data_IF_284616902608
#
_entry.id   IF_284616902608
#
_cell.length_a   1.000
_cell.length_b   1.000
_cell.length_c   1.000
_cell.angle_alpha   90.00
_cell.angle_beta   90.00
_cell.angle_gamma   90.00
#
_symmetry.space_group_name_H-M   'P 1'
#
loop_
_entity.id
_entity.type
_entity.pdbx_description
1 polymer ?
#
# COMPACT_ATOMS: atom_id res chain seq x y z
N UNK A 1 -26.17 -44.16 32.54
CA UNK A 1 -26.98 -44.18 31.49
C UNK A 1 -27.21 -42.74 31.80
N UNK A 2 -26.64 -41.98 31.50
CA UNK A 2 -26.47 -40.47 31.06
C UNK A 2 -26.67 -40.08 29.91
N UNK A 3 -27.89 -39.42 29.04
CA UNK A 3 -27.98 -39.46 28.09
C UNK A 3 -28.49 -37.49 27.58
N UNK A 4 -27.13 -37.17 27.62
CA UNK A 4 -27.25 -35.41 27.28
C UNK A 4 -27.93 -35.67 26.48
N UNK A 5 -28.97 -34.72 26.61
CA UNK A 5 -29.85 -34.12 25.35
C UNK A 5 -28.67 -33.10 24.53
N UNK A 6 -28.85 -33.55 23.34
CA UNK A 6 -28.06 -32.60 22.08
C UNK A 6 -28.26 -31.15 22.46
N UNK A 7 -27.25 -29.90 22.62
CA UNK A 7 -27.69 -28.82 22.41
C UNK A 7 -28.23 -28.09 21.09
N UNK A 8 -29.09 -27.10 21.26
CA UNK A 8 -30.02 -26.95 20.06
C UNK A 8 -28.90 -26.29 18.84
N UNK A 9 -27.89 -25.96 19.34
CA UNK A 9 -26.73 -25.92 18.06
C UNK A 9 -25.78 -26.93 16.82
N UNK A 10 -26.02 -28.57 18.20
CA UNK A 10 -25.85 -30.05 17.50
C UNK A 10 -27.31 -30.24 16.95
N UNK A 11 -28.10 -30.15 17.25
CA UNK A 11 -29.45 -31.02 16.82
C UNK A 11 -29.44 -30.48 15.04
N UNK A 12 -29.34 -29.28 14.39
CA UNK A 12 -29.51 -28.45 13.31
C UNK A 12 -28.16 -29.06 12.17
N UNK A 13 -27.03 -29.75 12.74
CA UNK A 13 -26.16 -30.35 11.80
C UNK A 13 -26.68 -31.71 11.10
N UNK A 14 -27.51 -31.95 11.36
CA UNK A 14 -27.59 -33.76 10.83
C UNK A 14 -28.78 -33.20 10.04
N UNK A 15 -29.55 -32.01 9.71
CA UNK A 15 -30.45 -31.93 8.48
C UNK A 15 -30.17 -31.28 7.15
N UNK A 16 -28.73 -31.03 6.78
CA UNK A 16 -29.17 -30.54 6.17
C UNK A 16 -28.87 -31.17 4.39
N UNK A 17 -29.41 -31.20 3.19
CA UNK A 17 -29.42 -31.94 2.21
C UNK A 17 -27.98 -32.07 1.82
N UNK A 18 -27.58 -33.36 1.07
CA UNK A 18 -26.25 -33.63 0.52
C UNK A 18 -26.18 -32.56 -0.69
N UNK A 19 -27.46 -32.05 -1.21
CA UNK A 19 -27.29 -31.59 -2.78
C UNK A 19 -27.13 -29.89 -2.32
N UNK A 20 -27.26 -29.54 -0.76
CA UNK A 20 -27.01 -28.28 -0.58
C UNK A 20 -25.03 -28.10 -0.17
N UNK A 21 -25.53 -29.40 0.43
CA UNK A 21 -23.61 -29.53 0.88
C UNK A 21 -22.79 -29.57 -0.40
N UNK A 22 -23.28 -30.27 -1.24
CA UNK A 22 -22.21 -30.17 -3.00
C UNK A 22 -22.53 -28.47 -3.83
N UNK A 23 -23.86 -28.19 -3.52
CA UNK A 23 -23.74 -26.57 -3.77
C UNK A 23 -22.47 -25.54 -3.14
N UNK A 24 -22.35 -26.10 -1.71
CA UNK A 24 -21.56 -24.68 -1.11
C UNK A 24 -19.78 -25.66 -1.82
N UNK A 25 -19.65 -26.97 -1.69
CA UNK A 25 -18.47 -27.66 -2.59
C UNK A 25 -17.80 -27.21 -3.87
N UNK A 26 -19.20 -27.05 -4.72
CA UNK A 26 -18.81 -26.34 -6.34
C UNK A 26 -18.76 -24.75 -6.17
N UNK A 27 -19.76 -23.94 -5.14
CA UNK A 27 -18.90 -22.59 -4.71
C UNK A 27 -17.89 -22.15 -3.96
N UNK A 28 -17.72 -23.02 -3.27
CA UNK A 28 -16.04 -22.68 -3.18
C UNK A 28 -14.83 -23.06 -3.78
N UNK A 29 -15.55 -24.00 -4.86
CA UNK A 29 -14.05 -24.33 -5.94
C UNK A 29 -14.21 -23.15 -6.92
N UNK A 30 -15.57 -22.62 -6.99
CA UNK A 30 -15.74 -21.32 -7.70
C UNK A 30 -14.61 -20.27 -7.09
N UNK A 31 -14.92 -19.99 -5.55
CA UNK A 31 -13.93 -18.93 -4.81
C UNK A 31 -12.72 -19.16 -4.66
N UNK A 32 -12.14 -20.33 -5.05
CA UNK A 32 -10.83 -20.68 -5.27
C UNK A 32 -10.04 -20.37 -7.28
N UNK A 33 -10.79 -20.39 -7.95
CA UNK A 33 -11.00 -19.90 -9.42
C UNK A 33 -11.41 -18.57 -9.54
N UNK A 34 -11.12 -17.29 -8.61
CA UNK A 34 -12.08 -16.22 -8.45
C UNK A 34 -11.24 -15.60 -9.48
N UNK A 35 -12.13 -14.82 -10.36
CA UNK A 35 -10.74 -13.33 -11.08
C UNK A 35 -10.39 -12.76 -10.08
N UNK A 36 -9.34 -12.00 -10.40
CA UNK A 36 -8.61 -10.96 -9.93
C UNK A 36 -9.39 -9.50 -9.10
N UNK A 37 -10.28 -9.62 -9.88
CA UNK A 37 -11.17 -8.14 -9.62
C UNK A 37 -11.99 -8.43 -8.51
N UNK A 38 -12.86 -9.89 -8.71
CA UNK A 38 -13.11 -10.00 -7.22
C UNK A 38 -12.39 -9.80 -5.49
N UNK A 39 -11.26 -10.67 -6.04
CA UNK A 39 -10.33 -10.19 -5.10
C UNK A 39 -10.19 -8.42 -4.50
N UNK A 40 -10.09 -7.75 -5.75
CA UNK A 40 -9.86 -6.29 -5.42
C UNK A 40 -11.16 -5.70 -5.05
N UNK A 41 -12.24 -6.36 -5.41
CA UNK A 41 -13.24 -5.08 -4.30
C UNK A 41 -13.57 -5.95 -2.39
N UNK A 42 -12.81 -6.61 -2.18
CA UNK A 42 -12.47 -7.14 -0.81
C UNK A 42 -11.51 -6.46 -0.53
N UNK A 43 -10.54 -6.22 -1.08
CA UNK A 43 -9.40 -5.66 -1.01
C UNK A 43 -9.69 -4.27 -0.93
N UNK A 44 -10.74 -3.22 -1.64
CA UNK A 44 -11.16 -2.00 -1.49
C UNK A 44 -11.54 -1.73 -0.40
N UNK A 45 -12.61 -2.91 -0.17
CA UNK A 45 -13.45 -1.76 0.95
C UNK A 45 -13.05 -2.52 2.32
N UNK A 46 -12.25 -3.41 2.51
CA UNK A 46 -11.19 -3.38 3.56
C UNK A 46 -10.45 -1.85 4.06
N UNK A 47 -10.24 -0.73 2.46
CA UNK A 47 -9.00 -0.18 2.27
C UNK A 47 -9.71 1.05 2.59
N UNK A 48 -10.87 1.39 2.50
CA UNK A 48 -12.11 2.56 2.44
C UNK A 48 -12.87 2.87 3.66
N UNK A 49 -12.60 1.96 4.90
CA UNK A 49 -13.17 2.45 6.05
C UNK A 49 -13.05 3.55 6.36
N UNK A 50 -14.03 4.11 6.95
CA UNK A 50 -13.77 5.81 7.73
C UNK A 50 -12.79 6.28 8.26
N UNK A 51 -11.73 6.12 8.45
CA UNK A 51 -10.70 7.16 8.83
C UNK A 51 -9.69 7.29 8.20
N UNK A 52 -10.02 8.75 7.67
CA UNK A 52 -8.31 9.50 7.20
C UNK A 52 -6.92 8.59 7.19
N UNK A 53 -6.65 7.98 6.48
CA UNK A 53 -5.11 8.06 6.29
C UNK A 53 -4.58 6.94 6.82
N UNK A 54 -4.97 6.03 7.83
CA UNK A 54 -3.84 4.85 8.30
C UNK A 54 -3.66 3.69 8.10
N UNK A 55 -4.89 3.31 7.09
CA UNK A 55 -4.24 1.63 6.71
C UNK A 55 -4.28 1.74 4.90
N UNK A 56 -4.73 3.22 3.91
CA UNK A 56 -4.75 3.22 2.56
C UNK A 56 -3.35 3.57 2.41
N UNK A 57 -2.68 4.65 3.69
CA UNK A 57 -1.67 5.75 3.24
C UNK A 57 -0.51 4.63 3.72
N UNK A 58 -0.47 3.83 4.79
CA UNK A 58 0.44 2.60 5.08
C UNK A 58 0.68 1.61 3.87
N UNK A 59 1.49 1.58 3.47
CA UNK A 59 2.15 0.48 1.82
C UNK A 59 1.70 -0.99 2.89
N UNK A 60 2.49 -0.91 3.71
CA UNK A 60 3.13 -2.14 4.38
C UNK A 60 1.38 -3.05 5.04
N UNK A 61 0.80 -2.02 5.83
CA UNK A 61 -0.30 -2.20 6.53
C UNK A 61 -1.81 -2.84 5.69
N UNK A 62 -1.26 -2.24 4.09
CA UNK A 62 -2.44 -2.15 3.20
C UNK A 62 -1.73 -3.78 2.32
N UNK A 63 -0.83 -3.88 2.14
CA UNK A 63 -0.23 -4.89 1.66
C UNK A 63 -0.51 -6.49 2.49
N UNK A 64 -0.31 -6.21 3.71
CA UNK A 64 -1.00 -6.84 4.50
C UNK A 64 -2.00 -7.59 4.74
N UNK A 65 -2.86 -6.61 4.32
CA UNK A 65 -4.54 -6.56 4.33
C UNK A 65 -5.04 -7.40 3.65
N UNK A 66 -4.33 -6.77 2.13
CA UNK A 66 -4.98 -7.85 0.80
C UNK A 66 -4.83 -8.97 1.09
N UNK A 67 -2.95 -9.55 1.32
CA UNK A 67 -2.35 -11.09 2.00
C UNK A 67 -3.32 -11.90 2.78
N UNK A 68 -3.83 -11.04 3.70
CA UNK A 68 -4.83 -12.05 4.72
C UNK A 68 -5.76 -12.19 4.09
N UNK A 69 -6.41 -11.13 3.79
CA UNK A 69 -8.07 -11.17 2.87
C UNK A 69 -7.93 -12.31 2.14
N UNK A 70 -6.86 -12.36 1.07
CA UNK A 70 -6.71 -13.45 0.41
C UNK A 70 -6.47 -14.92 0.91
N UNK A 71 -5.78 -14.81 1.62
CA UNK A 71 -5.71 -16.46 2.61
C UNK A 71 -6.34 -16.84 3.61
N UNK A 72 -7.49 -16.14 4.21
CA UNK A 72 -8.82 -16.49 4.73
C UNK A 72 -9.84 -16.79 4.25
N UNK A 73 -9.64 -16.09 2.56
CA UNK A 73 -10.67 -16.61 1.55
C UNK A 73 -10.50 -18.32 1.16
N UNK A 74 -9.05 -18.35 1.20
CA UNK A 74 -8.45 -19.67 0.46
C UNK A 74 -8.74 -20.19 1.24
N UNK A 75 -8.82 -20.46 2.93
CA UNK A 75 -8.79 -21.46 3.89
C UNK A 75 -9.91 -21.67 4.06
N UNK A 76 -10.90 -20.40 4.05
CA UNK A 76 -12.46 -21.06 4.25
C UNK A 76 -12.82 -21.41 3.06
N UNK A 77 -12.34 -21.85 1.95
CA UNK A 77 -13.01 -22.26 0.71
C UNK A 77 -12.22 -23.60 0.48
N UNK A 78 -11.28 -23.70 0.89
CA UNK A 78 -11.01 -25.16 0.88
C UNK A 78 -11.39 -26.06 1.96
N UNK A 79 -11.46 -25.53 3.15
CA UNK A 79 -12.23 -26.08 4.46
C UNK A 79 -13.52 -26.66 3.58
N UNK A 80 -14.30 -26.10 2.85
CA UNK A 80 -15.92 -26.11 2.31
C UNK A 80 -15.72 -27.07 0.80
N UNK A 81 -14.25 -27.28 1.21
CA UNK A 81 -14.39 -28.35 -0.59
C UNK A 81 -13.98 -29.44 0.85
N UNK A 82 -13.20 -29.70 1.19
CA UNK A 82 -12.58 -30.80 1.93
C UNK A 82 -13.88 -31.37 2.65
N UNK A 83 -14.89 -30.43 3.35
CA UNK A 83 -16.16 -31.18 4.76
C UNK A 83 -16.86 -29.83 4.54
N UNK A 84 -17.60 -29.74 2.99
CA UNK A 84 -18.22 -29.10 3.31
C UNK A 84 -19.59 -28.68 4.41
N UNK A 85 -20.15 -27.75 5.21
CA UNK A 85 -21.17 -27.61 6.01
C UNK A 85 -20.23 -27.49 7.20
N UNK A 86 -18.77 -28.43 7.72
CA UNK A 86 -18.51 -28.77 8.73
C UNK A 86 -18.09 -26.82 9.41
N UNK A 87 -17.87 -27.26 10.63
CA UNK A 87 -17.38 -25.75 11.36
C UNK A 87 -15.89 -25.56 10.97
N UNK A 88 -15.46 -24.43 10.35
CA UNK A 88 -14.35 -23.87 9.74
C UNK A 88 -13.45 -23.77 10.69
N UNK A 89 -12.07 -24.32 10.89
CA UNK A 89 -11.26 -23.76 12.21
C UNK A 89 -10.61 -22.43 11.74
N UNK A 90 -10.40 -21.79 12.91
CA UNK A 90 -10.38 -20.61 12.62
C UNK A 90 -8.33 -20.50 12.00
N UNK A 91 -8.20 -19.29 10.92
CA UNK A 91 -6.76 -19.20 10.66
C UNK A 91 -6.47 -17.54 10.72
N UNK A 92 -5.77 -17.38 11.53
CA UNK A 92 -5.14 -16.25 11.96
C UNK A 92 -3.78 -16.49 11.27
N UNK A 93 -3.31 -16.07 10.01
CA UNK A 93 -2.39 -15.24 9.38
C UNK A 93 -1.05 -14.69 9.66
N UNK A 94 -0.02 -14.67 9.75
CA UNK A 94 1.08 -13.69 10.54
C UNK A 94 0.66 -12.30 9.75
N UNK A 95 0.63 -12.18 8.49
CA UNK A 95 -0.17 -10.90 7.99
C UNK A 95 -1.33 -10.50 9.14
N UNK A 96 -2.04 -10.90 9.37
CA UNK A 96 -2.87 -10.57 10.36
C UNK A 96 -2.43 -10.17 11.82
N UNK A 97 -1.72 -10.91 12.28
CA UNK A 97 -1.01 -10.88 13.59
C UNK A 97 -0.03 -9.69 13.63
N UNK A 98 0.75 -9.78 12.53
CA UNK A 98 1.62 -7.82 12.05
C UNK A 98 0.44 -6.92 12.21
N UNK A 99 -0.89 -6.87 11.66
CA UNK A 99 -1.35 -5.70 11.24
C UNK A 99 -1.82 -5.48 12.24
N UNK A 100 -2.35 -6.63 13.50
CA UNK A 100 -2.88 -6.17 14.77
C UNK A 100 -2.20 -5.78 15.68
N UNK A 101 -0.62 -6.06 15.98
CA UNK A 101 0.45 -5.52 16.49
C UNK A 101 0.89 -4.11 16.56
N UNK A 102 0.24 -3.88 14.82
CA UNK A 102 1.18 -2.10 14.48
C UNK A 102 -0.40 -1.07 14.53
N UNK A 103 -1.52 -2.08 14.48
CA UNK A 103 -2.50 -0.88 14.58
C UNK A 103 -2.76 -0.63 16.10
N UNK A 104 -2.18 -1.55 17.27
CA UNK A 104 -2.18 -1.55 18.18
C UNK A 104 -1.02 -0.11 18.58
N UNK A 105 0.32 -0.28 18.09
CA UNK A 105 1.16 0.53 17.97
C UNK A 105 0.68 1.98 17.71
N UNK A 106 -0.42 2.38 16.79
CA UNK A 106 -0.36 3.50 15.88
C UNK A 106 -1.76 3.76 16.53
N UNK A 107 -2.26 3.29 17.79
CA UNK A 107 -3.15 3.79 18.85
C UNK A 107 -4.46 3.98 18.14
N UNK A 108 -4.53 3.42 16.83
CA UNK A 108 -5.92 2.65 16.13
C UNK A 108 -6.66 1.25 16.37
N UNK A 109 -6.70 0.52 16.91
CA UNK A 109 -7.11 -0.88 17.05
C UNK A 109 -8.06 -1.06 16.45
N UNK A 110 -9.16 -0.12 16.79
CA UNK A 110 -10.73 -0.21 15.99
C UNK A 110 -10.70 -0.53 14.86
N UNK A 111 -9.58 -0.15 14.24
CA UNK A 111 -9.34 -0.56 12.73
C UNK A 111 -9.72 -1.89 12.08
N UNK A 112 -9.09 -2.73 12.73
CA UNK A 112 -8.77 -4.01 12.42
C UNK A 112 -10.63 -4.50 12.38
N UNK A 113 -11.55 -4.19 12.97
CA UNK A 113 -12.55 -5.02 12.74
C UNK A 113 -13.70 -4.11 12.35
N UNK A 114 -13.20 -2.96 11.76
CA UNK A 114 -13.65 -2.28 10.78
C UNK A 114 -13.37 -2.65 9.30
N UNK A 115 -12.30 -2.98 9.18
CA UNK A 115 -11.66 -3.17 7.86
C UNK A 115 -12.14 -4.82 7.94
N UNK A 116 -11.65 -5.26 8.75
CA UNK A 116 -12.52 -6.99 8.61
C UNK A 116 -13.81 -7.05 8.29
N UNK A 117 -15.00 -6.15 8.84
CA UNK A 117 -16.37 -6.03 8.61
C UNK A 117 -16.74 -5.62 7.11
N UNK A 118 -16.13 -4.94 6.45
CA UNK A 118 -16.24 -4.17 5.25
C UNK A 118 -15.81 -5.43 4.21
N UNK A 119 -14.41 -5.38 4.60
CA UNK A 119 -13.98 -7.35 3.53
C UNK A 119 -15.17 -8.48 3.70
N UNK A 120 -15.72 -8.63 4.62
CA UNK A 120 -16.65 -9.64 5.13
C UNK A 120 -17.87 -9.33 4.15
N UNK A 121 -18.66 -8.20 4.09
CA UNK A 121 -19.64 -7.40 3.62
C UNK A 121 -19.19 -7.81 2.17
N UNK A 122 -18.71 -7.68 1.55
CA UNK A 122 -17.80 -7.30 0.08
C UNK A 122 -17.63 -8.93 -0.45
N UNK A 123 -17.47 -9.29 0.56
CA UNK A 123 -17.62 -11.11 0.28
C UNK A 123 -18.43 -11.64 0.38
N UNK A 124 -19.54 -11.43 1.46
CA UNK A 124 -20.80 -11.79 1.07
C UNK A 124 -21.55 -11.37 0.24
N UNK A 125 -21.41 -10.44 -0.46
CA UNK A 125 -21.52 -9.80 -2.04
C UNK A 125 -21.71 -10.63 -3.12
N UNK A 126 -20.34 -10.74 -3.09
CA UNK A 126 -19.81 -11.51 -4.14
C UNK A 126 -20.30 -13.22 -3.90
N UNK A 127 -20.44 -13.98 -2.75
CA UNK A 127 -20.82 -15.11 -2.65
C UNK A 127 -22.32 -15.49 -3.03
N UNK A 128 -23.23 -14.11 -2.64
CA UNK A 128 -24.31 -14.10 -2.94
C UNK A 128 -24.40 -14.43 -4.07
N UNK A 129 -23.68 -13.83 -5.34
CA UNK A 129 -23.82 -13.65 -6.89
C UNK A 129 -23.34 -15.41 -7.22
N UNK A 130 -22.60 -16.08 -6.63
CA UNK A 130 -22.01 -16.90 -6.58
C UNK A 130 -23.48 -17.85 -6.51
N UNK A 131 -23.97 -18.27 -5.45
CA UNK A 131 -25.18 -19.27 -4.72
C UNK A 131 -26.45 -18.88 -5.71
N UNK A 132 -26.88 -17.46 -6.56
CA UNK A 132 -27.43 -17.66 -7.32
C UNK A 132 -27.13 -18.54 -8.60
N UNK A 133 -25.87 -18.19 -9.35
CA UNK A 133 -25.09 -18.88 -10.36
C UNK A 133 -25.26 -20.27 -10.30
N UNK A 134 -25.39 -20.96 -9.03
CA UNK A 134 -25.42 -22.77 -8.96
C UNK A 134 -26.76 -23.28 -8.86
N UNK A 135 -27.79 -22.65 -8.56
CA UNK A 135 -29.05 -23.19 -8.58
C UNK A 135 -30.21 -22.08 -8.53
N UNK A 136 -31.25 -22.46 -9.09
CA UNK A 136 -32.67 -21.54 -9.97
C UNK A 136 -33.77 -22.42 -8.33
N UNK A 137 -33.73 -23.19 -7.90
CA UNK A 137 -34.37 -23.61 -7.01
C UNK A 137 -34.22 -23.30 -5.73
N UNK A 138 -35.58 -22.35 -5.49
CA UNK A 138 -35.60 -21.37 -4.07
C UNK A 138 -35.32 -22.27 -2.71
N UNK A 139 -35.85 -23.39 -2.49
CA UNK A 139 -35.26 -23.99 -1.49
C UNK A 139 -33.90 -24.35 -1.34
N UNK A 140 -33.49 -24.75 -2.40
CA UNK A 140 -31.85 -25.16 -2.07
C UNK A 140 -31.09 -23.65 -1.41
N UNK A 141 -31.60 -22.68 -2.73
CA UNK A 141 -30.87 -21.33 -2.37
C UNK A 141 -30.72 -20.80 -0.85
N UNK A 142 -32.54 -20.85 -0.18
CA UNK A 142 -32.54 -20.39 0.68
C UNK A 142 -31.36 -20.86 1.86
N UNK A 143 -31.30 -22.76 1.42
CA UNK A 143 -30.71 -23.14 2.87
C UNK A 143 -29.04 -23.29 2.65
N UNK A 144 -28.81 -23.14 1.35
CA UNK A 144 -27.34 -22.56 0.88
C UNK A 144 -26.67 -21.32 1.38
N UNK A 145 -27.67 -20.04 1.48
CA UNK A 145 -27.17 -19.48 2.09
C UNK A 145 -27.07 -18.84 3.61
N UNK A 146 -28.30 -19.63 3.93
CA UNK A 146 -28.59 -19.87 5.34
C UNK A 146 -27.49 -20.61 5.89
N UNK A 147 -26.51 -21.80 4.88
CA UNK A 147 -25.65 -22.64 5.73
C UNK A 147 -24.15 -21.68 5.71
N UNK A 148 -24.19 -21.02 4.87
CA UNK A 148 -23.20 -20.16 4.40
C UNK A 148 -23.00 -19.15 4.88
N UNK A 149 -23.88 -17.81 5.68
CA UNK A 149 -23.82 -17.20 6.47
C UNK A 149 -23.19 -17.47 7.86
N UNK A 150 -23.76 -18.55 8.51
CA UNK A 150 -23.51 -19.71 9.56
C UNK A 150 -22.02 -19.66 9.37
N UNK A 151 -21.44 -20.39 8.25
CA UNK A 151 -19.98 -20.94 8.14
C UNK A 151 -19.03 -19.62 8.17
N UNK A 152 -19.25 -18.81 7.26
CA UNK A 152 -18.67 -17.63 7.19
C UNK A 152 -18.44 -16.74 8.48
N UNK A 153 -20.07 -16.38 9.19
CA UNK A 153 -19.43 -15.98 10.62
C UNK A 153 -18.92 -16.77 11.65
N UNK A 154 -19.75 -17.40 11.70
CA UNK A 154 -18.56 -18.43 12.77
C UNK A 154 -17.16 -18.33 12.62
N UNK A 155 -16.41 -18.49 11.01
CA UNK A 155 -15.02 -18.67 10.96
C UNK A 155 -14.40 -17.29 11.39
N UNK A 156 -15.48 -16.28 10.85
CA UNK A 156 -14.62 -14.49 11.01
C UNK A 156 -14.76 -14.38 12.68
N UNK A 157 -15.51 -14.97 13.21
CA UNK A 157 -15.81 -14.43 14.75
C UNK A 157 -14.86 -15.65 15.70
N UNK A 158 -14.44 -17.00 15.08
CA UNK A 158 -12.92 -16.93 15.81
C UNK A 158 -11.81 -16.24 15.50
N UNK A 159 -11.68 -15.61 14.54
CA UNK A 159 -10.22 -15.11 13.71
C UNK A 159 -10.54 -13.76 14.78
N UNK A 160 -11.21 -13.36 14.45
CA UNK A 160 -11.23 -12.08 15.78
C UNK A 160 -10.98 -11.98 17.45
N UNK A 161 -11.89 -13.50 17.89
CA UNK A 161 -11.34 -13.56 19.10
C UNK A 161 -9.69 -13.83 19.54
N UNK A 162 -9.39 -14.56 18.56
CA UNK A 162 -7.54 -14.90 18.30
C UNK A 162 -6.73 -13.73 18.02
N UNK A 163 -7.34 -13.05 17.27
CA UNK A 163 -6.78 -11.22 17.34
C UNK A 163 -6.58 -10.43 18.41
N UNK A 164 -8.08 -10.66 19.06
CA UNK A 164 -8.09 -9.72 19.99
C UNK A 164 -7.40 -10.35 21.16
N UNK A 165 -7.03 -11.64 21.35
CA UNK A 165 -5.89 -12.03 22.20
C UNK A 165 -4.41 -11.31 22.01
N UNK A 166 -3.93 -11.03 20.98
CA UNK A 166 -2.53 -10.71 20.66
C UNK A 166 -2.78 -9.27 20.63
N UNK A 167 -3.78 -8.28 20.24
CA UNK A 167 -3.51 -7.01 20.27
C UNK A 167 -3.40 -6.67 21.80
N UNK A 168 -4.09 -7.45 23.09
CA UNK A 168 -4.03 -7.15 24.60
C UNK A 168 -2.78 -7.65 24.72
N UNK A 169 -2.26 -8.80 24.23
CA UNK A 169 -0.64 -8.90 24.52
C UNK A 169 0.80 -8.00 24.28
N UNK A 170 0.03 -7.47 22.62
CA UNK A 170 0.88 -6.55 22.27
C UNK A 170 1.16 -5.06 22.82
N UNK A 171 -0.42 -4.70 23.10
CA UNK A 171 -0.95 -3.41 24.29
C UNK A 171 0.16 -3.24 25.57
N UNK A 172 0.29 -4.66 26.44
CA UNK A 172 0.77 -5.08 27.65
C UNK A 172 2.60 -4.80 27.30
N UNK A 173 2.92 -5.08 26.62
CA UNK A 173 4.46 -5.17 25.81
C UNK A 173 4.50 -3.82 25.36
N UNK A 174 4.12 -2.74 25.24
CA UNK A 174 4.03 -1.78 24.92
C UNK A 174 4.27 -0.75 25.74
N UNK A 175 3.52 -1.23 26.92
CA UNK A 175 3.64 -0.54 28.18
C UNK A 175 5.28 -0.48 29.25
N UNK A 176 5.56 -1.58 28.81
CA UNK A 176 6.87 -2.06 29.40
C UNK A 176 8.22 -1.98 28.84
N UNK A 177 8.19 -1.27 27.72
CA UNK A 177 9.47 -1.31 26.75
C UNK A 177 9.75 0.20 26.77
N UNK A 178 10.74 0.69 26.99
CA UNK A 178 11.52 1.89 26.52
C UNK A 178 11.84 2.47 25.68
N UNK A 179 12.14 1.37 24.07
CA UNK A 179 11.77 1.37 22.87
C UNK A 179 11.28 2.96 22.35
N UNK A 180 9.83 2.33 22.98
CA UNK A 180 8.76 3.95 23.03
C UNK A 180 9.06 5.19 23.14
N UNK A 181 10.24 5.46 23.81
CA UNK A 181 11.12 6.82 24.40
C UNK A 181 11.91 7.41 23.11
N UNK A 182 12.38 6.77 22.31
CA UNK A 182 12.76 7.36 20.94
C UNK A 182 12.05 7.69 19.47
N UNK A 183 11.15 6.58 19.55
CA UNK A 183 10.35 6.84 18.84
C UNK A 183 8.95 7.91 19.20
N UNK A 184 8.91 7.89 20.22
CA UNK A 184 7.90 8.75 20.46
C UNK A 184 8.20 10.39 20.68
N UNK A 185 9.95 10.08 21.31
CA UNK A 185 10.68 11.69 21.05
C UNK A 185 10.53 11.94 19.49
N UNK A 186 11.07 11.30 18.51
CA UNK A 186 11.07 11.76 17.20
C UNK A 186 9.24 12.25 17.07
N UNK A 187 8.51 11.57 17.48
CA UNK A 187 7.35 11.99 16.62
C UNK A 187 6.46 13.22 17.41
N UNK A 188 7.13 13.12 18.45
CA UNK A 188 7.09 14.96 18.97
C UNK A 188 7.84 15.55 18.22
N UNK A 189 8.80 15.67 18.33
CA UNK A 189 9.62 16.90 16.95
C UNK A 189 8.81 16.65 15.48
N UNK A 190 8.26 15.37 15.00
CA UNK A 190 7.57 15.55 13.67
C UNK A 190 6.16 16.37 13.86
N UNK A 191 5.50 16.12 14.69
CA UNK A 191 4.16 16.54 15.43
C UNK A 191 4.25 18.39 15.26
N UNK A 192 5.71 18.90 15.87
CA UNK A 192 6.02 20.41 16.34
C UNK A 192 5.85 20.16 17.41
N UNK A 193 6.72 19.90 18.02
CA UNK A 193 6.58 19.94 20.01
C UNK A 193 7.90 20.48 19.94
N UNK A 194 7.98 22.20 20.40
CA UNK A 194 9.56 22.93 20.87
C UNK A 194 10.11 22.01 21.81
N UNK A 195 11.65 21.34 21.12
CA UNK A 195 12.07 20.80 21.71
C UNK A 195 14.16 21.42 21.90
N UNK A 196 13.94 21.66 23.22
CA UNK A 196 15.43 22.12 22.41
C UNK A 196 16.45 20.95 21.81
N UNK A 197 16.89 21.96 20.93
CA UNK A 197 17.87 21.34 19.75
C UNK A 197 19.40 20.37 20.90
N UNK A 198 20.27 21.32 22.06
CA UNK A 198 20.91 20.87 22.61
C UNK A 198 20.55 19.48 23.34
N UNK A 199 19.39 19.21 23.65
CA UNK A 199 19.08 18.47 24.69
C UNK A 199 18.62 17.58 23.47
N UNK A 200 17.71 17.06 22.50
CA UNK A 200 17.47 16.37 21.05
C UNK A 200 18.77 15.70 20.66
N UNK A 201 20.46 16.37 20.32
CA UNK A 201 21.43 15.84 19.81
C UNK A 201 22.13 14.84 20.98
N UNK A 202 21.54 15.12 22.10
CA UNK A 202 22.30 14.55 23.10
C UNK A 202 21.58 12.88 23.72
N UNK A 203 20.24 13.09 23.27
CA UNK A 203 19.05 11.90 23.69
C UNK A 203 19.33 11.32 21.97
N UNK A 204 19.51 11.65 21.29
CA UNK A 204 19.51 10.94 19.76
C UNK A 204 20.95 10.43 19.41
N UNK A 205 22.04 10.86 19.95
CA UNK A 205 23.09 10.84 19.87
C UNK A 205 23.42 11.21 18.03
N UNK A 206 22.76 11.99 18.10
CA UNK A 206 22.32 12.08 16.07
C UNK A 206 22.44 14.17 16.55
N UNK A 207 22.76 14.57 15.10
CA UNK A 207 23.05 16.17 15.53
C UNK A 207 22.14 16.67 14.10
N UNK A 208 21.22 17.07 14.88
CA UNK A 208 19.45 17.40 14.05
C UNK A 208 20.15 18.95 13.24
N UNK A 209 21.07 19.61 13.94
CA UNK A 209 21.14 20.74 13.43
C UNK A 209 21.81 20.92 12.39
N UNK A 210 22.35 20.02 11.25
CA UNK A 210 23.15 20.12 10.51
C UNK A 210 22.09 19.91 9.06
N UNK A 211 22.68 19.93 7.91
CA UNK A 211 21.92 19.33 6.44
C UNK A 211 21.32 18.08 6.98
N UNK A 212 19.80 17.57 6.44
CA UNK A 212 19.67 16.66 6.90
C UNK A 212 19.02 16.26 5.82
N UNK A 213 18.76 14.71 5.59
CA UNK A 213 18.13 14.19 4.18
C UNK A 213 16.85 12.92 5.01
N UNK A 214 16.15 12.92 4.62
CA UNK A 214 15.33 11.89 5.66
C UNK A 214 14.55 10.59 4.45
N UNK A 215 14.81 9.59 4.76
CA UNK A 215 14.02 8.60 4.12
C UNK A 215 13.38 7.55 5.14
N UNK A 216 11.95 7.03 4.40
CA UNK A 216 11.24 6.06 4.71
C UNK A 216 11.93 4.43 3.96
N UNK A 217 12.41 3.64 4.79
CA UNK A 217 12.41 2.71 4.02
C UNK A 217 11.79 1.46 4.51
N UNK A 218 10.62 0.61 3.96
CA UNK A 218 9.93 -0.49 3.90
C UNK A 218 10.12 -1.51 3.65
N UNK A 219 9.52 -2.62 3.96
CA UNK A 219 9.45 -4.06 3.24
C UNK A 219 7.95 -4.54 3.22
N UNK A 220 6.86 -4.89 2.04
CA UNK A 220 6.39 -5.63 2.30
C UNK A 220 6.06 -6.70 2.80
N UNK A 221 7.15 -7.41 3.18
CA UNK A 221 6.78 -8.64 3.83
C UNK A 221 6.99 -7.86 4.97
N UNK A 222 5.95 -8.12 6.25
CA UNK A 222 5.53 -8.28 7.60
C UNK A 222 6.47 -8.75 8.54
N UNK A 223 7.41 -9.96 7.88
CA UNK A 223 8.72 -10.47 8.67
C UNK A 223 9.83 -10.54 8.49
N UNK A 224 9.82 -9.20 7.53
CA UNK A 224 11.13 -9.01 7.38
C UNK A 224 12.21 -8.60 8.28
N UNK A 225 13.33 -9.27 8.20
CA UNK A 225 14.65 -8.88 9.41
C UNK A 225 14.67 -7.36 9.04
N UNK A 226 14.48 -7.33 10.67
CA UNK A 226 15.48 -5.18 10.71
C UNK A 226 16.51 -5.30 10.06
N UNK A 227 17.15 -6.06 10.66
CA UNK A 227 18.92 -6.03 9.79
C UNK A 227 18.54 -5.40 8.23
N UNK A 228 17.77 -6.47 7.18
CA UNK A 228 18.09 -5.91 6.16
C UNK A 228 17.79 -4.87 5.92
N UNK A 229 16.75 -3.96 6.66
CA UNK A 229 16.28 -2.53 6.51
C UNK A 229 17.50 -1.58 7.14
N UNK A 230 18.61 -1.84 8.06
CA UNK A 230 19.36 -1.20 8.32
C UNK A 230 20.35 -1.50 7.17
N UNK A 231 20.48 -2.63 6.66
CA UNK A 231 21.61 -2.22 5.47
C UNK A 231 21.08 -1.38 4.24
N UNK A 232 19.85 -1.33 4.19
CA UNK A 232 19.41 -0.35 3.37
C UNK A 232 19.32 1.27 3.85
N UNK A 233 19.31 1.37 4.96
CA UNK A 233 19.57 3.00 5.22
C UNK A 233 21.41 2.94 5.50
N UNK A 234 22.26 2.27 5.63
CA UNK A 234 23.55 2.41 5.60
C UNK A 234 24.22 2.66 4.11
N UNK A 235 23.48 2.04 3.24
CA UNK A 235 23.44 2.13 1.78
C UNK A 235 23.04 3.47 1.71
N UNK A 236 21.54 4.10 1.81
CA UNK A 236 21.35 5.12 1.20
C UNK A 236 22.19 6.24 1.84
N UNK A 237 22.92 6.22 3.38
CA UNK A 237 23.51 7.01 3.64
C UNK A 237 24.60 7.05 2.91
N UNK A 238 25.16 6.10 2.76
CA UNK A 238 26.69 6.12 1.60
C UNK A 238 26.45 6.90 -0.33
N UNK A 239 25.24 6.56 -0.14
CA UNK A 239 24.75 7.11 -1.88
C UNK A 239 24.57 9.22 -1.44
N UNK A 240 24.56 9.31 0.00
CA UNK A 240 24.19 11.09 0.34
C UNK A 240 25.63 11.04 0.62
N UNK A 241 26.71 10.53 0.48
CA UNK A 241 27.87 10.94 0.81
C UNK A 241 28.49 10.83 2.29
N UNK A 242 27.77 9.74 3.13
CA UNK A 242 28.30 9.93 4.74
C UNK A 242 28.10 8.48 5.18
N UNK A 243 28.51 8.27 6.41
CA UNK A 243 28.59 7.16 7.09
C UNK A 243 27.41 7.45 8.31
N UNK A 244 27.07 8.31 8.82
CA UNK A 244 26.51 8.96 9.88
C UNK A 244 25.23 8.53 9.66
N UNK A 245 24.24 7.88 10.06
CA UNK A 245 22.54 7.35 10.17
C UNK A 245 22.46 7.20 11.27
N UNK A 246 20.86 8.22 11.31
CA UNK A 246 19.83 8.10 12.64
C UNK A 246 19.18 7.08 12.09
N UNK A 247 18.60 5.99 12.68
CA UNK A 247 17.50 4.85 12.46
C UNK A 247 16.73 4.85 13.49
N UNK A 248 15.19 4.64 13.13
CA UNK A 248 13.93 4.75 14.09
C UNK A 248 13.41 3.52 13.62
N UNK A 249 12.87 2.44 14.23
CA UNK A 249 11.78 1.66 13.84
C UNK A 249 10.64 2.04 14.12
N UNK A 250 9.90 2.63 13.08
CA UNK A 250 8.45 2.68 13.15
C UNK A 250 7.10 1.77 13.21
N UNK A 251 7.60 0.63 12.88
CA UNK A 251 7.39 -0.78 13.35
C UNK A 251 8.49 -2.01 12.56
N UNK A 252 7.66 -3.19 12.44
CA UNK A 252 8.59 -4.32 12.67
C UNK A 252 8.96 -4.00 11.17
N UNK A 253 8.88 -3.58 10.07
CA UNK A 253 9.06 -3.64 8.40
C UNK A 253 9.20 -2.30 8.24
N UNK A 254 9.09 -1.21 8.85
CA UNK A 254 9.28 -0.10 8.09
C UNK A 254 10.76 1.20 9.26
N UNK A 255 11.53 1.22 8.98
CA UNK A 255 12.66 2.11 9.32
C UNK A 255 12.48 3.70 8.36
N UNK A 256 12.24 4.66 10.05
CA UNK A 256 12.63 5.97 9.62
C UNK A 256 14.12 5.87 9.45
N UNK A 257 14.60 6.62 8.54
CA UNK A 257 16.32 6.96 8.53
C UNK A 257 16.02 8.95 7.73
N UNK A 258 17.55 8.79 8.92
CA UNK A 258 18.12 10.66 8.53
C UNK A 258 19.60 10.34 8.36
N UNK A 259 20.36 11.23 7.22
CA UNK A 259 21.57 11.06 7.16
C UNK A 259 22.00 12.90 6.57
N UNK A 260 23.16 12.72 7.13
CA UNK A 260 23.59 14.04 6.82
C UNK A 260 24.27 14.30 4.86
N UNK A 261 23.43 14.73 4.39
CA UNK A 261 23.48 14.71 3.36
C UNK A 261 25.04 15.82 2.80
N UNK A 262 26.17 14.86 2.59
CA UNK A 262 27.55 15.44 1.91
C UNK A 262 27.67 16.00 0.10
N UNK A 263 26.75 14.94 0.06
CA UNK A 263 26.78 14.74 -1.82
C UNK A 263 25.12 14.69 -2.45
N UNK A 264 24.81 15.29 -3.52
CA UNK A 264 23.93 14.93 -4.01
C UNK A 264 23.68 13.60 -4.09
N UNK A 265 22.02 12.93 -3.74
CA UNK A 265 22.01 11.36 -3.69
C UNK A 265 22.70 10.59 -5.01
N UNK A 266 22.95 10.12 -4.64
CA UNK A 266 23.52 8.61 -6.31
C UNK A 266 22.02 7.79 -6.13
N UNK A 267 21.29 8.72 -7.11
CA UNK A 267 19.67 7.57 -7.35
C UNK A 267 20.19 6.16 -8.18
N UNK A 268 21.15 6.20 -9.18
CA UNK A 268 21.14 5.39 -9.79
C UNK A 268 22.13 3.76 -9.19
N UNK A 269 22.90 4.40 -8.06
CA UNK A 269 23.59 3.46 -7.09
C UNK A 269 22.66 2.54 -5.96
N UNK A 270 21.70 3.22 -5.47
CA UNK A 270 20.79 3.06 -4.92
C UNK A 270 19.17 2.24 -5.42
N UNK A 271 18.96 2.03 -6.60
CA UNK A 271 18.43 1.39 -7.69
C UNK A 271 19.06 0.67 -7.77
N UNK A 272 19.96 0.14 -7.85
CA UNK A 272 21.01 -0.49 -8.14
C UNK A 272 21.20 -1.91 -6.93
N UNK A 273 21.06 -1.01 -5.81
CA UNK A 273 21.38 -1.90 -4.31
C UNK A 273 19.78 -2.17 -4.52
N UNK A 274 18.98 -2.04 -4.65
CA UNK A 274 17.19 -2.22 -4.04
C UNK A 274 17.03 -3.32 -5.35
N UNK A 275 17.48 -3.12 -6.54
CA UNK A 275 17.36 -4.08 -7.41
C UNK A 275 17.46 -5.76 -6.70
N UNK A 276 18.42 -5.72 -6.11
CA UNK A 276 19.07 -6.69 -5.56
C UNK A 276 17.57 -7.99 -4.11
N UNK A 277 17.18 -6.88 -3.73
CA UNK A 277 16.15 -6.42 -2.50
C UNK A 277 15.22 -6.83 -2.69
N UNK A 278 13.99 -7.81 -2.79
CA UNK A 278 12.88 -8.20 -3.21
C UNK A 278 12.01 -7.73 -2.00
N UNK A 279 10.77 -6.77 -2.42
CA UNK A 279 9.94 -6.27 -1.74
C UNK A 279 10.25 -5.03 -0.96
N UNK A 280 11.44 -4.41 -0.91
CA UNK A 280 12.01 -3.58 0.05
C UNK A 280 11.85 -2.41 -1.08
N UNK A 281 11.32 -1.07 -0.31
CA UNK A 281 10.62 0.43 -1.00
C UNK A 281 11.77 1.19 0.06
N UNK A 282 12.06 2.81 -0.87
CA UNK A 282 12.75 3.52 -0.18
C UNK A 282 12.12 4.89 -1.09
N UNK A 283 11.42 5.67 0.38
CA UNK A 283 11.42 7.22 -0.17
C UNK A 283 11.86 8.06 0.46
N UNK A 284 11.94 9.24 -0.25
CA UNK A 284 13.32 10.49 0.07
C UNK A 284 12.26 11.54 0.21
N UNK A 285 12.89 12.30 1.23
CA UNK A 285 12.19 13.71 1.27
C UNK A 285 13.16 14.64 0.52
N UNK A 286 12.95 16.11 0.34
CA UNK A 286 14.28 16.72 -0.18
C UNK A 286 15.02 17.38 0.90
N UNK A 287 15.99 17.70 0.79
CA UNK A 287 17.35 18.07 1.49
C UNK A 287 16.50 19.56 2.53
N UNK A 288 17.10 19.30 3.79
CA UNK A 288 16.86 20.35 4.69
C UNK A 288 17.72 20.57 5.39
N UNK A 289 17.97 21.76 6.40
CA UNK A 289 18.91 22.18 7.70
C UNK A 289 18.17 22.34 8.46
N UNK A 290 18.89 22.11 9.74
CA UNK A 290 18.62 22.05 11.03
C UNK A 290 17.19 21.36 11.44
N UNK A 291 16.62 21.44 12.22
CA UNK A 291 15.09 20.75 12.98
C UNK A 291 14.36 20.99 12.05
N UNK A 292 13.80 21.83 10.87
CA UNK A 292 12.79 22.59 10.43
C UNK A 292 13.19 21.23 9.17
N UNK A 293 14.43 21.34 8.95
CA UNK A 293 15.17 20.51 7.75
C UNK A 293 14.71 19.10 8.15
N UNK A 294 15.22 18.41 9.42
CA UNK A 294 14.79 17.13 9.97
C UNK A 294 13.49 16.73 9.88
N UNK A 295 12.82 18.04 10.22
CA UNK A 295 11.10 17.51 10.42
C UNK A 295 10.69 17.83 9.13
N UNK A 296 10.98 18.33 8.01
CA UNK A 296 10.25 19.04 6.62
C UNK A 296 10.48 17.55 6.04
N UNK A 297 11.98 17.05 5.44
CA UNK A 297 12.35 15.92 4.86
C UNK A 297 11.98 14.87 4.98
N UNK A 298 11.18 14.34 6.37
CA UNK A 298 10.60 13.17 6.84
C UNK A 298 9.35 13.36 6.67
N UNK A 299 8.23 14.37 6.83
CA UNK A 299 7.06 14.46 6.33
C UNK A 299 7.16 14.61 4.51
N UNK A 300 7.92 14.96 3.67
CA UNK A 300 8.16 15.23 2.26
C UNK A 300 8.13 13.54 1.80
N UNK A 301 9.20 12.63 2.85
CA UNK A 301 9.22 11.20 2.69
C UNK A 301 8.06 10.34 2.81
N UNK A 302 7.52 10.80 3.87
CA UNK A 302 5.97 10.07 4.39
C UNK A 302 5.11 10.52 3.49
N UNK A 303 4.96 11.45 2.80
CA UNK A 303 3.98 11.51 1.97
C UNK A 303 4.52 11.05 0.12
N UNK A 304 5.73 11.05 0.30
CA UNK A 304 5.84 10.43 -1.26
C UNK A 304 5.63 8.86 -0.76
N UNK A 305 5.70 8.14 0.03
CA UNK A 305 5.40 6.81 0.71
C UNK A 305 3.99 6.79 1.05
N UNK A 306 3.09 7.74 0.76
CA UNK A 306 1.14 7.56 0.78
C UNK A 306 1.25 7.96 -0.81
N UNK A 307 1.63 8.45 -1.21
CA UNK A 307 1.25 8.61 -3.05
C UNK A 307 2.11 7.23 -3.44
N UNK A 308 3.47 6.59 -3.23
CA UNK A 308 3.64 5.12 -3.88
C UNK A 308 2.49 4.36 -3.32
N UNK A 309 2.52 4.34 -2.34
CA UNK A 309 1.19 2.73 -1.45
C UNK A 309 0.14 2.88 -2.12
N UNK A 310 -1.06 4.28 -2.74
CA UNK A 310 -1.65 4.50 -4.03
C UNK A 310 -1.40 4.27 -5.17
N UNK A 311 -0.58 4.17 -5.97
CA UNK A 311 0.02 4.66 -7.47
C UNK A 311 0.68 2.92 -7.66
N UNK A 312 1.58 2.13 -6.04
CA UNK A 312 1.94 1.50 -6.93
C UNK A 312 3.37 1.52 -8.39
N UNK A 313 4.38 2.44 -7.71
CA UNK A 313 5.21 2.56 -9.39
C UNK A 313 5.41 1.66 -9.37
N UNK A 314 6.46 1.15 -10.47
CA UNK A 314 7.49 -0.09 -10.77
C UNK A 314 9.13 0.32 -10.14
N UNK A 315 9.31 1.59 -9.56
CA UNK A 315 10.41 2.23 -9.02
C UNK A 315 10.35 1.61 -7.28
N UNK A 316 11.67 1.22 -7.19
CA UNK A 316 11.80 0.90 -5.58
C UNK A 316 12.31 2.09 -4.92
N UNK A 317 12.54 3.09 -5.44
CA UNK A 317 12.96 4.33 -4.40
C UNK A 317 11.91 5.54 -5.54
N UNK A 318 11.95 6.34 -4.42
CA UNK A 318 11.62 7.73 -5.07
C UNK A 318 11.47 8.98 -4.39
N UNK A 319 11.82 10.17 -4.70
CA UNK A 319 12.75 10.92 -3.76
C UNK A 319 10.95 11.87 -4.42
N UNK A 320 10.89 12.64 -3.37
CA UNK A 320 9.83 13.87 -3.13
C UNK A 320 9.56 14.89 -4.35
N UNK A 321 10.50 15.23 -4.81
CA UNK A 321 10.80 15.98 -6.19
C UNK A 321 9.91 15.87 -7.26
N UNK A 322 10.31 14.25 -7.25
CA UNK A 322 9.52 13.69 -8.38
C UNK A 322 7.92 13.42 -8.68
N UNK A 323 7.76 13.92 -7.07
CA UNK A 323 5.87 13.58 -7.23
C UNK A 323 5.04 14.80 -6.52
N UNK A 324 6.54 15.83 -6.10
CA UNK A 324 5.60 16.84 -5.47
C UNK A 324 4.33 17.34 -6.51
N UNK A 325 4.39 17.86 -7.22
CA UNK A 325 3.05 17.89 -8.45
C UNK A 325 1.94 16.82 -7.87
N UNK A 326 2.40 15.80 -8.01
CA UNK A 326 1.33 14.17 -8.22
C UNK A 326 1.04 14.42 -6.94
N UNK A 327 1.18 14.62 -5.54
CA UNK A 327 1.27 15.00 -4.48
C UNK A 327 -0.04 15.58 -3.74
N UNK A 328 0.53 17.31 -4.37
CA UNK A 328 -0.98 18.16 -4.51
C UNK A 328 -1.98 17.87 -5.54
N UNK A 329 -1.68 16.98 -6.81
CA UNK A 329 -3.14 17.27 -7.68
C UNK A 329 -3.56 16.19 -6.24
N UNK A 330 -3.09 14.89 -6.32
CA UNK A 330 -3.90 13.90 -5.93
C UNK A 330 -4.42 13.65 -4.72
N UNK A 331 -4.49 15.23 -3.94
CA UNK A 331 -5.46 15.20 -2.27
C UNK A 331 -6.95 14.81 -3.25
N UNK A 332 -7.65 15.20 -4.13
CA UNK A 332 -8.47 14.88 -5.36
C UNK A 332 -8.46 14.01 -5.84
N UNK A 333 -8.88 13.10 -6.63
CA UNK A 333 -9.07 12.05 -7.20
C UNK A 333 -9.83 12.63 -8.41
N UNK A 334 -10.89 12.47 -8.07
CA UNK A 334 -11.94 12.97 -8.98
C UNK A 334 -11.34 14.49 -10.08
N UNK A 335 -10.94 15.17 -9.40
CA UNK A 335 -10.79 16.64 -9.83
C UNK A 335 -9.45 16.22 -10.69
N UNK A 336 -8.23 15.22 -10.27
CA UNK A 336 -7.15 14.89 -10.80
C UNK A 336 -7.88 14.16 -12.25
N UNK A 337 -8.72 12.74 -11.80
CA UNK A 337 -9.42 12.49 -13.22
C UNK A 337 -9.92 13.13 -14.21
N UNK A 338 -10.59 14.64 -13.65
CA UNK A 338 -11.44 15.56 -14.47
C UNK A 338 -10.04 16.12 -14.98
N UNK A 339 -8.89 17.10 -14.87
CA UNK A 339 -8.00 17.60 -14.93
C UNK A 339 -7.07 16.96 -15.86
N UNK A 340 -6.37 15.67 -15.87
CA UNK A 340 -6.29 14.91 -17.25
C UNK A 340 -6.99 14.46 -18.46
N UNK A 341 -8.27 14.40 -18.26
CA UNK A 341 -9.15 13.84 -19.42
C UNK A 341 -8.89 15.46 -19.94
N UNK A 342 -9.80 16.43 -19.18
CA UNK A 342 -9.61 17.56 -19.59
C UNK A 342 -8.53 18.35 -20.40
N UNK A 343 -7.12 18.41 -20.23
CA UNK A 343 -6.17 18.65 -20.85
C UNK A 343 -5.64 18.08 -21.32
N UNK A 344 -5.63 16.42 -21.52
CA UNK A 344 -4.73 15.77 -22.66
C UNK A 344 -5.82 15.09 -23.90
N UNK A 345 -7.47 15.18 -23.23
CA UNK A 345 -8.04 14.63 -24.55
C UNK A 345 -7.52 13.19 -24.81
N UNK A 346 -7.68 13.08 -26.36
CA UNK A 346 -7.68 11.52 -26.75
C UNK A 346 -6.26 11.10 -26.50
N UNK A 347 -5.09 11.87 -26.31
CA UNK A 347 -4.05 11.72 -25.49
C UNK A 347 -4.03 10.84 -23.97
N UNK A 348 -4.91 10.80 -23.60
CA UNK A 348 -4.54 10.49 -22.20
C UNK A 348 -5.00 8.89 -22.46
N UNK A 349 -5.78 8.13 -23.32
CA UNK A 349 -5.72 6.53 -24.17
C UNK A 349 -5.17 6.74 -25.23
N UNK A 350 -4.42 7.14 -25.84
CA UNK A 350 -2.66 7.02 -26.81
C UNK A 350 -1.84 5.72 -26.10
N UNK A 351 -1.46 5.66 -27.23
CA UNK A 351 -0.10 4.77 -27.01
C UNK A 351 0.94 5.43 -26.44
N UNK A 352 1.28 4.60 -25.36
CA UNK A 352 2.51 5.30 -24.63
C UNK A 352 3.60 5.94 -24.70
N UNK A 353 3.82 5.38 -26.22
CA UNK A 353 5.04 5.84 -26.81
C UNK A 353 5.05 7.67 -27.35
N UNK A 354 3.57 7.52 -27.38
CA UNK A 354 3.30 9.06 -27.63
C UNK A 354 3.24 10.32 -26.46
N UNK A 355 3.15 9.49 -24.92
CA UNK A 355 3.06 10.32 -23.96
C UNK A 355 4.00 10.42 -23.40
N UNK A 356 4.89 8.92 -23.26
CA UNK A 356 6.97 9.14 -23.09
C UNK A 356 7.42 10.24 -24.16
N UNK A 357 7.42 10.47 -25.10
CA UNK A 357 8.07 11.23 -26.22
C UNK A 357 7.93 12.43 -26.12
N UNK A 358 6.39 12.92 -25.71
CA UNK A 358 6.07 13.86 -25.23
C UNK A 358 6.57 14.96 -23.97
N UNK A 359 5.96 14.05 -23.22
CA UNK A 359 7.02 14.19 -21.74
C UNK A 359 8.31 14.61 -21.55
N UNK A 360 8.71 13.56 -22.12
CA UNK A 360 10.78 13.70 -22.10
C UNK A 360 11.01 15.09 -23.06
N UNK A 361 10.48 15.50 -23.87
CA UNK A 361 10.40 16.73 -24.36
C UNK A 361 10.24 17.68 -23.75
N UNK A 362 8.88 17.83 -23.07
CA UNK A 362 8.88 19.27 -22.11
C UNK A 362 9.93 19.00 -21.14
N UNK A 363 9.48 17.44 -20.60
CA UNK A 363 11.06 17.77 -19.46
C UNK A 363 12.83 18.50 -19.56
N UNK A 364 12.32 17.96 -20.65
CA UNK A 364 14.08 18.64 -21.46
C UNK A 364 14.03 20.19 -22.33
N UNK A 365 13.18 20.59 -21.95
CA UNK A 365 13.02 22.28 -22.09
C UNK A 365 12.71 22.50 -23.73
N UNK A 366 11.76 21.76 -23.80
CA UNK A 366 11.48 21.25 -25.55
C UNK A 366 12.36 21.49 -26.49
N UNK A 367 13.47 20.49 -25.91
CA UNK A 367 15.19 20.61 -26.88
C UNK A 367 14.83 19.14 -27.11
N UNK A 368 14.13 18.69 -28.99
CA UNK A 368 14.25 17.83 -29.38
C UNK A 368 15.87 16.87 -29.58
N UNK A 369 16.92 17.70 -29.59
CA UNK A 369 18.25 17.11 -29.36
C UNK A 369 18.25 16.05 -28.07
N UNK A 370 18.34 16.55 -27.19
CA UNK A 370 18.30 16.64 -25.74
C UNK A 370 17.22 15.32 -25.65
N UNK A 371 16.18 15.10 -25.71
CA UNK A 371 14.72 14.24 -25.91
C UNK A 371 15.27 13.58 -26.76
N UNK A 372 15.84 13.28 -27.54
CA UNK A 372 16.54 12.11 -28.81
C UNK A 372 17.30 11.03 -28.09
N UNK A 373 18.43 11.60 -27.28
CA UNK A 373 19.72 11.64 -26.80
C UNK A 373 18.54 10.51 -25.62
N UNK A 374 17.82 11.02 -25.18
CA UNK A 374 17.27 10.28 -23.65
C UNK A 374 16.46 9.32 -24.03
N UNK A 375 15.87 9.79 -25.16
CA UNK A 375 14.88 8.06 -25.24
C UNK A 375 15.70 7.47 -26.73
N UNK A 376 16.60 7.19 -26.89
CA UNK A 376 17.67 6.46 -27.67
C UNK A 376 17.32 6.53 -29.29
N UNK A 377 16.31 7.25 -28.92
CA UNK A 377 15.22 7.17 -30.60
C UNK A 377 16.16 8.09 -31.53
N UNK A 378 15.35 8.01 -32.82
CA UNK A 378 16.01 8.99 -34.27
C UNK A 378 15.33 10.22 -34.28
N UNK A 379 15.80 11.36 -34.58
CA UNK A 379 14.86 12.53 -34.51
C UNK A 379 14.16 12.60 -35.53
N UNK A 380 13.68 12.24 -36.30
CA UNK A 380 12.00 12.22 -37.27
C UNK A 380 11.79 11.52 -36.76
N UNK A 381 11.73 10.18 -35.86
CA UNK A 381 10.80 9.24 -35.69
C UNK A 381 9.94 9.98 -34.17
N UNK A 382 11.17 10.97 -33.26
CA UNK A 382 10.38 11.94 -32.08
C UNK A 382 9.38 12.81 -32.43
N UNK A 383 9.39 13.60 -33.92
CA UNK A 383 9.07 14.56 -34.75
C UNK A 383 7.99 14.50 -34.78
N UNK A 384 7.72 12.74 -35.56
CA UNK A 384 6.26 12.07 -35.65
C UNK A 384 5.87 12.05 -34.44
N UNK A 385 6.25 11.78 -33.54
CA UNK A 385 5.54 11.08 -32.65
C UNK A 385 4.82 12.31 -31.38
N UNK A 386 5.90 13.41 -31.73
CA UNK A 386 5.52 15.37 -30.95
C UNK A 386 4.02 15.48 -31.71
N UNK A 387 4.23 15.56 -33.45
CA UNK A 387 3.28 15.58 -34.14
C UNK A 387 2.10 15.31 -33.96
N UNK A 388 1.76 14.10 -33.74
CA UNK A 388 0.63 12.73 -33.59
C UNK A 388 0.24 13.22 -32.22
N UNK A 389 0.90 13.34 -30.92
CA UNK A 389 0.34 14.17 -29.93
C UNK A 389 -0.20 15.04 -29.86
N UNK A 390 0.27 16.20 -30.68
CA UNK A 390 -0.18 17.78 -30.63
C UNK A 390 -1.53 17.25 -31.27
N UNK A 391 -1.51 16.67 -32.67
CA UNK A 391 -3.25 16.40 -33.02
C UNK A 391 -3.98 15.29 -31.97
N UNK A 392 -3.74 15.22 -30.92
CA UNK A 392 -4.57 14.64 -29.43
C UNK A 392 -5.11 15.24 -28.57
N UNK A 393 -3.89 16.52 -28.54
CA UNK A 393 -4.48 17.86 -27.60
C UNK A 393 -6.02 18.29 -28.07
N UNK A 394 -6.55 18.46 -26.75
CA UNK A 394 -7.95 19.30 -26.65
C UNK A 394 -7.65 20.82 -27.09
N UNK A 395 -6.52 21.53 -27.05
CA UNK A 395 -5.68 22.85 -27.59
C UNK A 395 -4.39 22.61 -27.78
N UNK A 396 -4.03 23.55 -28.39
CA UNK A 396 -2.45 23.96 -29.16
C UNK A 396 -1.33 23.97 -28.12
N UNK A 397 -0.45 22.83 -28.22
CA UNK A 397 0.56 22.58 -27.26
C UNK A 397 1.47 23.64 -26.76
N UNK A 398 1.24 24.94 -27.25
CA UNK A 398 1.95 26.39 -27.10
C UNK A 398 1.28 27.40 -26.19
N UNK A 399 -0.08 26.83 -26.07
CA UNK A 399 -0.80 27.65 -25.16
C UNK A 399 -0.65 27.04 -24.08
N UNK A 400 -0.83 25.55 -23.52
CA UNK A 400 -1.25 25.10 -22.46
C UNK A 400 -0.16 24.19 -21.92
N UNK A 401 1.41 24.03 -22.42
CA UNK A 401 2.70 23.13 -21.96
C UNK A 401 2.74 22.50 -20.62
N UNK A 402 2.75 23.87 -19.41
CA UNK A 402 1.99 23.27 -18.53
C UNK A 402 1.91 22.67 -18.10
N UNK A 403 0.31 22.72 -18.09
CA UNK A 403 -1.04 21.50 -17.74
C UNK A 403 -1.01 20.48 -18.48
N UNK A 404 -0.08 20.48 -19.68
CA UNK A 404 0.00 18.99 -20.64
C UNK A 404 1.36 18.49 -20.21
N UNK A 405 2.13 18.89 -19.19
CA UNK A 405 3.27 18.33 -18.95
C UNK A 405 3.23 17.72 -16.86
N UNK A 406 2.28 18.75 -16.58
CA UNK A 406 1.60 18.27 -15.49
C UNK A 406 0.38 16.87 -15.22
N UNK A 407 0.10 17.14 -16.41
CA UNK A 407 -1.18 16.15 -16.76
C UNK A 407 -0.70 14.79 -17.15
N UNK A 408 0.74 14.54 -17.98
CA UNK A 408 1.34 13.51 -18.48
C UNK A 408 2.27 13.24 -16.87
N UNK A 409 2.86 14.12 -16.18
CA UNK A 409 3.28 13.45 -15.27
C UNK A 409 2.35 12.69 -14.55
N UNK A 410 1.11 12.83 -14.01
CA UNK A 410 -0.05 12.20 -13.15
C UNK A 410 -0.08 10.83 -14.03
N UNK A 411 -0.29 11.12 -15.03
CA UNK A 411 -0.97 10.10 -16.14
C UNK A 411 0.49 8.44 -16.50
N UNK A 412 1.27 9.13 -15.86
CA UNK A 412 2.75 8.44 -16.05
C UNK A 412 3.05 7.44 -14.38
N UNK A 413 2.41 8.63 -13.27
CA UNK A 413 2.70 7.54 -12.19
C UNK A 413 1.48 6.79 -11.82
N UNK A 414 0.43 6.87 -12.46
CA UNK A 414 -1.26 6.49 -12.43
C UNK A 414 -0.88 4.96 -13.28
N UNK A 415 -0.22 4.84 -14.49
CA UNK A 415 -0.42 3.53 -15.09
C UNK A 415 1.15 2.97 -15.13
N UNK A 416 1.62 3.23 -13.67
CA UNK A 416 2.72 2.23 -13.24
C UNK A 416 4.00 2.21 -14.23
N UNK A 417 4.20 3.69 -15.06
CA UNK A 417 5.66 3.77 -15.98
C UNK A 417 6.61 3.88 -15.47
N UNK A 418 8.04 3.59 -15.77
CA UNK A 418 9.45 3.74 -15.22
C UNK A 418 9.41 5.26 -15.81
N UNK A 419 10.12 5.86 -15.13
CA UNK A 419 10.64 7.25 -15.20
C UNK A 419 12.32 7.00 -15.40
N UNK A 420 12.38 7.41 -16.81
CA UNK A 420 14.23 7.26 -16.78
C UNK A 420 14.69 8.74 -15.97
N UNK A 421 15.30 8.98 -15.06
CA UNK A 421 15.78 9.88 -14.08
C UNK A 421 16.41 10.92 -14.92
N UNK A 422 15.69 12.23 -14.21
CA UNK A 422 16.50 13.46 -14.76
C UNK A 422 17.96 13.73 -14.03
N UNK A 423 18.68 14.24 -14.43
CA UNK A 423 19.87 14.56 -14.73
C UNK A 423 20.13 15.82 -14.39
#
# INVERSE_FOLDING_TARGET
MTTGSPTRSEALSNDVPRSVLDLLRRGAEQVLSSPVEWLSEIDNASMTVDVPGAMAEDPVLAAATRRANRGSLTHWALANVEKPGAPVAPYISEDMKSNARELVRLGVPELMFSAARAAQNAAWNLWMKVAFELTDDPAQLRQLLELSSRSVNGFVEANMEGITAIMRDEREKLIRSGQVDRRELITRVLEGDLTSVPRLNIQLKYAVDQPQLAAIVWCEDPNVEISRLEGVSRTFARCAGTSEVLTVAANSATLWVWCHATAPLDLPQMEQYLSNLSGVYVTVGSEGTGLDGFRRSHLEAATTQRVFGRLRPKSRIVVFDQIRLVSLMSEDPEATRQFVSHTLGDLASAGVELQQALLTYLSHGCNAAQATKRLHTHRNTLLRRLARAEELLPRPLAENRIHVAAALELLTWSNGQKRIPGG
#
